data_IF_367711335298
#
_entry.id   IF_367711335298
#
_cell.length_a   1.000
_cell.length_b   1.000
_cell.length_c   1.000
_cell.angle_alpha   90.00
_cell.angle_beta   90.00
_cell.angle_gamma   90.00
#
_symmetry.space_group_name_H-M   'P 1'
#
loop_
_entity.id
_entity.type
_entity.pdbx_description
1 polymer ?
#
# COMPACT_ATOMS: atom_id res chain seq x y z
N UNK A 1 -20.09 21.71 2.00
CA UNK A 1 -18.73 21.59 1.68
C UNK A 1 -17.79 22.31 1.45
N UNK A 2 -17.18 23.52 1.75
CA UNK A 2 -16.60 24.51 1.24
C UNK A 2 -15.54 23.77 0.15
N UNK A 3 -15.41 24.33 -1.26
CA UNK A 3 -14.86 23.92 -2.43
C UNK A 3 -13.05 24.59 -1.74
N UNK A 4 -12.95 24.99 -1.27
CA UNK A 4 -11.74 25.48 -0.90
C UNK A 4 -11.04 24.48 -0.24
N UNK A 5 -11.51 24.11 0.54
CA UNK A 5 -11.09 23.30 2.01
C UNK A 5 -11.10 21.47 0.57
N UNK A 6 -11.97 21.02 0.02
CA UNK A 6 -11.53 20.15 -0.58
C UNK A 6 -10.38 20.54 -1.54
N UNK A 7 -10.10 21.47 -1.95
CA UNK A 7 -9.03 21.88 -3.21
C UNK A 7 -7.58 21.68 -1.88
N UNK A 8 -8.22 21.92 -1.03
CA UNK A 8 -6.62 22.38 -0.17
C UNK A 8 -6.74 20.52 0.26
N UNK A 9 -7.45 20.07 0.66
CA UNK A 9 -7.21 18.12 1.25
C UNK A 9 -6.53 17.68 -0.10
N UNK A 10 -7.17 17.98 -1.23
CA UNK A 10 -6.62 17.18 -2.25
C UNK A 10 -5.23 17.08 -2.75
N UNK A 11 -4.75 18.92 -2.55
CA UNK A 11 -3.34 19.09 -2.82
C UNK A 11 -2.79 18.38 -1.85
N UNK A 12 -2.83 18.57 -1.00
CA UNK A 12 -2.08 17.90 0.94
C UNK A 12 -2.04 16.64 0.80
N UNK A 13 -3.15 15.65 0.41
CA UNK A 13 -3.26 14.31 0.21
C UNK A 13 -2.56 13.72 -1.20
N UNK A 14 -2.11 14.42 -1.85
CA UNK A 14 -1.53 13.77 -3.02
C UNK A 14 0.45 14.08 -2.86
N UNK A 15 0.24 15.31 -2.01
CA UNK A 15 1.52 15.30 -1.45
C UNK A 15 2.08 14.47 -0.92
N UNK A 16 1.75 14.49 0.30
CA UNK A 16 1.74 13.10 1.39
C UNK A 16 1.84 11.82 0.62
N UNK A 17 1.15 11.09 -0.60
CA UNK A 17 0.83 10.21 -0.74
C UNK A 17 2.35 10.23 -2.01
N UNK A 18 2.81 11.44 -2.68
CA UNK A 18 3.49 11.18 -3.63
C UNK A 18 5.09 10.78 -2.53
N UNK A 19 5.64 11.83 -1.05
CA UNK A 19 6.78 11.11 -0.54
C UNK A 19 6.64 10.30 -0.26
N UNK A 20 5.37 9.64 0.43
CA UNK A 20 5.04 7.98 0.89
C UNK A 20 5.74 6.71 -0.44
N UNK A 21 4.97 7.22 -1.81
CA UNK A 21 5.77 6.32 -3.24
C UNK A 21 7.53 6.57 -2.80
N UNK A 22 7.69 7.75 -3.08
CA UNK A 22 9.25 7.53 -3.51
C UNK A 22 9.97 7.43 -1.91
N UNK A 23 9.17 7.29 -0.48
CA UNK A 23 10.20 6.22 0.66
C UNK A 23 10.24 5.06 0.00
N UNK A 24 8.73 4.38 -0.28
CA UNK A 24 8.69 2.95 -0.73
C UNK A 24 9.80 2.62 -2.02
N UNK A 25 9.79 3.17 -2.89
CA UNK A 25 10.43 3.39 -4.35
C UNK A 25 12.09 2.95 -3.19
N UNK A 26 12.22 4.28 -2.72
CA UNK A 26 13.77 3.74 -2.04
C UNK A 26 13.97 2.47 -1.33
N UNK A 27 13.25 2.07 -0.48
CA UNK A 27 13.38 1.28 -0.09
C UNK A 27 13.80 -0.26 -0.65
N UNK A 28 13.52 -0.25 -2.09
CA UNK A 28 13.72 -1.38 -3.23
C UNK A 28 15.24 -0.79 -3.91
N UNK A 29 15.51 0.21 -3.34
CA UNK A 29 17.15 0.64 -3.92
C UNK A 29 17.21 -0.01 -5.39
N UNK A 30 16.16 0.83 -6.08
CA UNK A 30 16.02 0.62 -7.74
C UNK A 30 16.92 1.07 -8.54
N UNK A 31 17.83 1.88 -7.87
CA UNK A 31 18.67 2.94 -8.30
C UNK A 31 20.42 2.36 -8.29
N UNK A 32 20.06 1.58 -7.59
CA UNK A 32 21.60 0.25 -7.07
C UNK A 32 21.95 -0.60 -7.61
N UNK A 33 23.06 -1.50 -8.18
CA UNK A 33 23.18 -2.31 -9.03
C UNK A 33 23.72 -3.28 -8.33
N UNK A 34 23.07 -4.42 -8.01
CA UNK A 34 23.30 -5.83 -6.89
C UNK A 34 23.45 -6.45 -8.00
N UNK A 35 24.50 -7.80 -6.93
CA UNK A 35 24.79 -8.80 -7.62
C UNK A 35 24.05 -10.26 -7.03
N UNK A 36 23.14 -10.73 -8.18
CA UNK A 36 21.87 -11.78 -7.87
C UNK A 36 22.63 -13.10 -7.33
N UNK A 37 22.29 -13.55 -6.91
CA UNK A 37 22.19 -15.27 -6.43
C UNK A 37 20.52 -15.60 -6.25
N UNK A 38 20.32 -16.80 -6.30
CA UNK A 38 19.32 -17.52 -6.53
C UNK A 38 19.23 -18.96 -5.75
N UNK A 39 18.24 -18.80 -4.75
CA UNK A 39 18.73 -20.43 -3.84
C UNK A 39 16.83 -20.75 -3.96
N UNK A 40 16.34 -21.44 -5.36
CA UNK A 40 15.23 -21.74 -5.27
C UNK A 40 14.09 -20.63 -5.42
N UNK A 41 13.36 -20.18 -4.87
CA UNK A 41 12.45 -19.52 -4.45
C UNK A 41 12.53 -17.98 -4.04
N UNK A 42 14.01 -17.89 -3.76
CA UNK A 42 14.27 -16.77 -3.02
C UNK A 42 15.06 -16.36 -3.96
N UNK A 43 15.44 -15.06 -4.26
CA UNK A 43 16.46 -14.60 -4.46
C UNK A 43 16.79 -13.17 -3.51
N UNK A 44 18.62 -13.48 -3.08
CA UNK A 44 19.21 -12.78 -2.89
C UNK A 44 20.19 -11.33 -3.54
N UNK A 45 19.62 -10.33 -3.34
CA UNK A 45 20.29 -9.01 -4.18
C UNK A 45 21.46 -8.70 -3.44
N UNK A 46 22.48 -8.50 -3.56
CA UNK A 46 23.74 -7.82 -2.27
C UNK A 46 24.76 -7.03 -3.34
N UNK A 47 24.97 -5.81 -2.35
CA UNK A 47 26.20 -4.85 -3.04
C UNK A 47 26.78 -4.74 -1.47
N UNK A 48 27.56 -4.02 -1.69
CA UNK A 48 29.17 -3.49 -0.97
C UNK A 48 28.26 -2.77 0.99
N UNK A 49 26.74 -2.56 0.50
CA UNK A 49 26.26 -1.78 1.37
C UNK A 49 25.26 -2.17 2.04
N UNK A 50 24.02 -3.21 0.64
CA UNK A 50 22.99 -3.68 1.01
C UNK A 50 22.69 -5.33 1.23
N UNK A 51 21.74 -5.73 1.61
CA UNK A 51 21.52 -7.30 1.45
C UNK A 51 19.72 -7.22 0.92
N UNK A 52 19.12 -7.31 -0.03
CA UNK A 52 17.76 -7.64 -0.09
C UNK A 52 17.81 -9.57 -0.61
N UNK A 53 16.50 -9.62 0.37
CA UNK A 53 16.30 -11.03 0.32
C UNK A 53 15.06 -10.91 -0.10
N UNK A 54 14.53 -11.42 -1.19
CA UNK A 54 13.11 -11.68 -2.29
C UNK A 54 12.84 -12.75 -2.40
N UNK A 55 11.11 -12.74 -2.73
CA UNK A 55 10.33 -14.04 -3.09
C UNK A 55 10.77 -13.72 -4.36
N UNK A 56 10.34 -14.43 -5.37
CA UNK A 56 10.24 -14.80 -6.57
C UNK A 56 9.09 -13.92 -7.03
N UNK A 57 8.06 -13.47 -6.46
CA UNK A 57 7.25 -12.95 -7.08
C UNK A 57 7.66 -11.30 -6.34
N UNK A 58 8.28 -11.13 -5.43
CA UNK A 58 8.60 -9.61 -5.15
C UNK A 58 10.10 -9.01 -5.86
N UNK A 59 10.58 -10.19 -6.33
CA UNK A 59 11.54 -10.02 -7.10
C UNK A 59 11.02 -9.46 -8.65
N UNK A 60 10.36 -10.56 -9.50
CA UNK A 60 9.76 -9.91 -10.57
C UNK A 60 8.78 -8.44 -10.76
N UNK A 61 7.88 -7.96 -9.72
CA UNK A 61 7.60 -6.74 -9.05
C UNK A 61 8.69 -5.71 -9.31
N UNK A 62 9.80 -6.24 -8.36
CA UNK A 62 11.04 -5.19 -8.85
C UNK A 62 11.56 -4.66 -9.69
N UNK A 63 11.71 -5.89 -10.67
CA UNK A 63 12.11 -5.72 -11.86
C UNK A 63 10.59 -4.81 -12.90
N UNK A 64 9.99 -5.35 -13.12
CA UNK A 64 9.16 -4.17 -13.68
C UNK A 64 8.65 -2.79 -13.41
N UNK A 65 9.31 -2.48 -11.90
CA UNK A 65 9.12 -1.08 -11.30
C UNK A 65 10.51 -0.41 -12.10
N UNK A 66 11.68 -1.18 -11.68
CA UNK A 66 12.60 -0.71 -12.67
C UNK A 66 12.74 -0.72 -14.22
N UNK A 67 12.02 -1.45 -14.71
CA UNK A 67 11.77 -1.00 -15.98
C UNK A 67 10.51 0.00 -16.53
N UNK A 68 9.69 -0.08 -15.55
CA UNK A 68 9.16 1.87 -15.84
C UNK A 68 9.77 2.50 -15.56
N UNK A 69 10.37 2.71 -14.27
CA UNK A 69 11.38 4.03 -14.14
C UNK A 69 12.17 4.24 -15.00
N UNK A 70 12.62 2.95 -15.67
CA UNK A 70 13.45 3.73 -17.13
C UNK A 70 12.56 4.01 -18.19
N UNK A 71 11.95 3.68 -18.20
CA UNK A 71 10.74 4.26 -19.53
C UNK A 71 10.16 5.39 -19.53
N UNK A 72 9.92 5.92 -18.04
CA UNK A 72 9.04 7.24 -17.87
C UNK A 72 9.86 8.16 -16.88
N UNK A 73 10.93 7.91 -16.37
CA UNK A 73 11.34 8.67 -15.36
C UNK A 73 10.93 7.91 -13.71
N UNK A 74 11.20 8.05 -13.00
CA UNK A 74 11.21 8.47 -11.15
C UNK A 74 9.85 8.65 -11.08
N UNK A 75 10.16 10.38 -10.96
CA UNK A 75 9.00 11.23 -11.31
C UNK A 75 7.63 11.09 -11.53
N UNK A 76 7.16 10.76 -12.94
CA UNK A 76 5.78 10.23 -13.04
C UNK A 76 5.51 8.79 -12.79
N UNK A 77 6.93 8.10 -12.33
CA UNK A 77 6.03 6.78 -11.93
C UNK A 77 5.48 6.94 -10.35
N UNK A 78 5.73 8.02 -9.64
CA UNK A 78 5.63 8.07 -8.32
C UNK A 78 3.93 9.11 -8.16
N UNK A 79 4.31 9.72 -9.09
CA UNK A 79 2.79 10.40 -9.26
C UNK A 79 1.80 9.62 -9.84
N UNK A 80 2.04 8.79 -10.91
CA UNK A 80 1.14 7.83 -11.17
C UNK A 80 0.43 6.99 -10.02
N UNK A 81 1.52 6.63 -9.27
CA UNK A 81 1.21 5.65 -8.13
C UNK A 81 0.23 6.42 -7.21
N UNK A 82 0.95 7.63 -6.90
CA UNK A 82 0.28 8.64 -5.96
C UNK A 82 -1.61 8.67 -6.35
N UNK A 83 -1.81 9.02 -7.68
CA UNK A 83 -2.79 9.24 -8.05
C UNK A 83 -3.80 7.79 -7.67
N UNK A 84 -3.09 7.29 -8.21
CA UNK A 84 -3.92 5.62 -8.58
C UNK A 84 -4.37 4.97 -6.67
N UNK A 85 -3.33 5.34 -5.86
CA UNK A 85 -3.42 5.48 -4.66
C UNK A 85 -4.75 6.15 -3.98
N UNK A 86 -4.48 7.94 -4.48
CA UNK A 86 -5.58 8.50 -3.86
C UNK A 86 -6.59 8.28 -4.35
N UNK A 87 -7.22 8.07 -5.17
CA UNK A 87 -8.63 7.53 -6.25
C UNK A 87 -8.94 6.19 -5.29
N UNK A 88 -8.35 5.08 -5.42
CA UNK A 88 -9.03 3.91 -4.61
C UNK A 88 -9.29 4.19 -3.77
N UNK A 89 -8.30 5.05 -2.60
CA UNK A 89 -8.59 5.66 -1.60
C UNK A 89 -10.17 6.12 -0.79
N UNK A 90 -10.29 7.00 -1.92
CA UNK A 90 -11.35 7.84 -2.07
C UNK A 90 -12.51 7.18 -2.28
N UNK A 91 -12.35 6.03 -3.75
CA UNK A 91 -13.43 5.04 -3.88
C UNK A 91 -14.04 4.48 -2.82
N UNK A 92 -12.93 4.03 -1.98
CA UNK A 92 -13.46 2.89 -0.93
C UNK A 92 -14.01 4.18 0.09
N UNK A 93 -13.49 4.89 0.50
CA UNK A 93 -14.10 5.60 1.35
C UNK A 93 -15.75 6.20 1.57
N UNK A 94 -15.78 6.44 -0.15
CA UNK A 94 -17.33 6.66 -0.69
C UNK A 94 -18.37 5.50 -0.37
N UNK A 95 -17.15 4.42 -0.67
CA UNK A 95 -18.26 3.00 -0.75
C UNK A 95 -19.03 2.77 0.93
N UNK A 96 -17.73 3.15 1.42
CA UNK A 96 -17.95 2.89 3.01
C UNK A 96 -18.96 3.56 3.95
N UNK A 97 -19.40 4.78 3.31
CA UNK A 97 -20.21 5.97 3.75
C UNK A 97 -21.62 5.33 3.51
N UNK A 98 -21.35 4.82 2.10
CA UNK A 98 -23.22 4.50 1.36
C UNK A 98 -23.09 3.06 1.43
N UNK A 99 -22.56 2.47 2.48
CA UNK A 99 -22.56 1.02 3.06
C UNK A 99 -22.88 0.26 1.55
N UNK A 100 -21.63 0.09 0.71
CA UNK A 100 -21.85 -0.06 -1.07
C UNK A 100 -21.03 -1.33 -0.98
N UNK A 101 -20.15 -1.36 0.23
CA UNK A 101 -18.74 -2.39 0.11
C UNK A 101 -19.86 -3.92 0.34
N UNK A 102 -19.46 -5.09 0.37
CA UNK A 102 -20.13 -6.06 -0.18
C UNK A 102 -19.61 -7.04 0.91
N UNK A 103 -19.59 -6.58 2.14
CA UNK A 103 -19.34 -7.58 3.12
C UNK A 103 -20.40 -7.64 3.58
N UNK A 104 -21.26 -8.96 3.48
CA UNK A 104 -22.57 -9.36 3.57
C UNK A 104 -22.40 -11.12 4.60
N UNK A 105 -23.32 -11.12 5.38
CA UNK A 105 -23.74 -11.91 5.90
C UNK A 105 -24.94 -12.62 6.14
N UNK A 106 -25.43 -13.62 5.51
CA UNK A 106 -26.78 -13.88 5.53
C UNK A 106 -27.70 -12.91 4.35
N UNK A 107 -27.42 -12.02 3.34
CA UNK A 107 -27.57 -11.17 2.53
C UNK A 107 -27.98 -9.84 3.48
N UNK A 108 -27.31 -9.72 4.58
CA UNK A 108 -27.28 -8.36 5.49
C UNK A 108 -26.07 -7.62 5.47
N UNK A 109 -25.85 -6.40 5.03
CA UNK A 109 -24.81 -5.38 4.97
C UNK A 109 -24.04 -6.03 7.09
N UNK A 110 -22.93 -6.17 6.55
CA UNK A 110 -22.41 -6.11 7.94
C UNK A 110 -21.72 -4.54 8.55
N UNK A 111 -21.98 -3.88 7.45
CA UNK A 111 -21.73 -2.55 7.81
C UNK A 111 -20.01 -2.37 8.25
N UNK A 112 -19.57 -3.64 7.83
CA UNK A 112 -17.76 -2.92 8.17
C UNK A 112 -17.19 -1.88 7.35
N UNK A 113 -16.21 -1.14 7.89
CA UNK A 113 -15.78 0.06 7.64
C UNK A 113 -14.06 -0.99 7.23
N UNK A 114 -13.51 -0.85 6.15
CA UNK A 114 -12.14 -0.84 5.34
C UNK A 114 -11.39 0.07 5.74
N UNK A 115 -11.67 1.04 5.84
CA UNK A 115 -10.51 2.53 5.81
C UNK A 115 -10.84 3.22 7.44
N UNK A 116 -11.69 2.83 8.17
CA UNK A 116 -12.20 3.75 9.11
C UNK A 116 -12.67 2.73 10.45
N UNK A 117 -12.73 3.02 11.98
CA UNK A 117 -13.38 2.54 12.44
C UNK A 117 -14.70 3.58 13.10
N UNK A 118 -15.71 2.93 13.09
CA UNK A 118 -17.01 3.76 14.16
C UNK A 118 -17.06 3.94 15.50
N UNK A 119 -15.71 3.54 16.47
CA UNK A 119 -15.24 3.04 17.44
C UNK A 119 -14.60 5.17 17.41
N UNK A 120 -14.13 5.42 16.28
CA UNK A 120 -12.99 6.48 16.03
C UNK A 120 -11.52 6.05 16.47
N UNK A 121 -11.25 4.48 16.65
CA UNK A 121 -10.22 4.04 16.69
C UNK A 121 -8.90 3.70 15.62
N UNK A 122 -7.66 4.54 15.89
CA UNK A 122 -7.01 4.51 14.98
C UNK A 122 -6.75 2.94 13.26
N UNK A 123 -7.13 1.55 14.15
CA UNK A 123 -6.98 0.54 13.63
C UNK A 123 -8.71 0.82 12.77
N UNK A 124 -9.01 0.40 11.46
CA UNK A 124 -10.18 0.01 10.33
C UNK A 124 -10.52 -1.51 11.43
N UNK A 125 -11.86 -1.25 10.75
CA UNK A 125 -12.93 -2.23 11.43
C UNK A 125 -12.36 -3.54 11.15
N UNK A 126 -12.48 -3.44 9.72
CA UNK A 126 -11.96 -5.07 9.10
C UNK A 126 -10.82 -5.93 9.83
N UNK A 127 -9.51 -5.17 10.29
CA UNK A 127 -9.05 -5.92 11.09
C UNK A 127 -9.45 -6.67 12.05
N UNK A 128 -10.37 -6.24 12.73
CA UNK A 128 -11.04 -7.20 13.72
C UNK A 128 -11.51 -8.18 13.66
N UNK A 129 -11.86 -8.47 12.15
CA UNK A 129 -12.47 -9.45 11.40
C UNK A 129 -11.80 -10.31 10.87
N UNK A 130 -10.59 -9.71 10.27
CA UNK A 130 -9.29 -10.44 9.90
C UNK A 130 -9.52 -12.28 10.49
N UNK A 131 -9.18 -12.06 11.96
CA UNK A 131 -8.70 -13.15 12.79
C UNK A 131 -10.07 -14.51 13.17
N UNK A 132 -11.13 -13.85 12.65
CA UNK A 132 -12.37 -14.82 12.47
C UNK A 132 -12.59 -15.09 11.29
N UNK A 133 -12.34 -14.85 9.85
CA UNK A 133 -12.66 -15.31 8.55
C UNK A 133 -10.95 -16.01 8.41
N UNK A 134 -10.26 -16.01 8.55
CA UNK A 134 -8.94 -17.02 8.53
C UNK A 134 -7.98 -17.11 9.83
N UNK A 135 -8.14 -17.71 10.64
CA UNK A 135 -7.68 -18.02 11.77
C UNK A 135 -5.93 -18.84 11.30
N UNK A 136 -5.39 -19.18 10.44
CA UNK A 136 -4.35 -19.44 10.39
C UNK A 136 -3.54 -18.38 9.49
N UNK A 137 -4.12 -17.00 8.95
CA UNK A 137 -3.80 -15.35 9.19
C UNK A 137 -3.79 -15.19 10.04
N UNK A 138 -2.65 -15.36 10.87
CA UNK A 138 -2.52 -14.47 11.81
C UNK A 138 -1.46 -13.14 11.22
N UNK A 139 -2.56 -11.97 10.35
CA UNK A 139 -1.94 -11.53 10.75
C UNK A 139 -1.50 -10.26 12.03
N UNK A 140 -0.92 -11.04 12.74
CA UNK A 140 -0.01 -10.38 13.25
C UNK A 140 0.55 -8.82 12.95
N UNK A 141 -0.16 -8.16 12.34
CA UNK A 141 0.66 -6.46 12.21
C UNK A 141 1.80 -6.29 13.65
N UNK A 142 2.54 -7.03 13.97
CA UNK A 142 3.25 -6.28 14.68
C UNK A 142 3.54 -4.70 14.77
N UNK A 143 2.84 -4.20 15.33
CA UNK A 143 2.92 -2.97 15.65
C UNK A 143 4.84 -2.12 15.58
N UNK A 144 5.33 -3.04 14.17
CA UNK A 144 6.87 -2.59 14.17
C UNK A 144 7.09 -1.72 12.88
N UNK A 145 6.60 -0.51 14.12
CA UNK A 145 7.31 0.58 13.60
C UNK A 145 7.07 1.21 11.91
N UNK A 146 5.65 0.88 11.28
CA UNK A 146 5.14 1.82 10.05
C UNK A 146 5.21 2.81 10.33
N UNK A 147 5.31 3.65 11.32
CA UNK A 147 5.10 5.28 11.24
C UNK A 147 5.87 5.71 12.27
N UNK A 148 7.44 5.74 12.35
CA UNK A 148 8.31 6.42 13.10
C UNK A 148 9.34 6.31 11.36
#
# INVERSE_FOLDING_TARGET
MDKAVLKKFAIESRQDLMGKMESKIKMFYVDETFSKQQNGDIYVLSNENHTLKLSKEEYDKRELLIKRINELGIEQVIEESAYTWFNRIVAIRYMEIHDYLPLTKDNQSLGIRVLSSKDNTPDPEIMKFTNLMNPEFDISFKKKNMWN
#
